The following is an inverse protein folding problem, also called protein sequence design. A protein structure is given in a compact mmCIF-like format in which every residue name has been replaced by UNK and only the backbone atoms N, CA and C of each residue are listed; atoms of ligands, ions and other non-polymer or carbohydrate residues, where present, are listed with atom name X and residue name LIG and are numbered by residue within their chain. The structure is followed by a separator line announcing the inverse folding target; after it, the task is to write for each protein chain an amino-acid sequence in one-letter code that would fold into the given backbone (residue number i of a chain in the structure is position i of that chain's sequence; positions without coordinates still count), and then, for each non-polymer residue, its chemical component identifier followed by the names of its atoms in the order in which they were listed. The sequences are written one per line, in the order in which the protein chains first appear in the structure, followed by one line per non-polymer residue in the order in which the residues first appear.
data_IF_601219897430
#
_entry.id   IF_601219897430
#
_cell.length_a   1.000
_cell.length_b   1.000
_cell.length_c   1.000
_cell.angle_alpha   90.00
_cell.angle_beta   90.00
_cell.angle_gamma   90.00
#
_symmetry.space_group_name_H-M   'P 1'
#
loop_
_entity.id
_entity.type
_entity.pdbx_description
1 polymer ?
#
# COMPACT_ATOMS: atom_id res chain seq x y z
N UNK A 1 8.01 10.77 -16.66
CA UNK A 1 8.50 10.87 -15.51
C UNK A 1 9.23 9.63 -15.49
N UNK A 2 10.49 9.91 -15.93
CA UNK A 2 11.45 8.21 -16.24
C UNK A 2 12.88 9.36 -14.66
N UNK A 3 12.83 7.41 -13.88
CA UNK A 3 13.87 7.76 -13.13
C UNK A 3 15.12 7.49 -13.36
N UNK A 4 15.71 8.88 -12.60
CA UNK A 4 17.20 8.59 -12.45
C UNK A 4 17.83 7.31 -12.63
N UNK A 5 18.97 7.09 -13.53
CA UNK A 5 19.65 5.93 -13.79
C UNK A 5 20.22 5.09 -12.71
N UNK A 6 20.46 6.00 -11.66
CA UNK A 6 20.93 5.35 -10.46
C UNK A 6 19.65 4.93 -9.37
N UNK A 7 19.53 3.35 -9.35
CA UNK A 7 18.82 2.71 -8.59
C UNK A 7 17.92 2.44 -9.63
N UNK A 8 17.67 2.50 -10.66
CA UNK A 8 16.58 2.04 -11.10
C UNK A 8 16.67 0.36 -11.24
N UNK A 9 17.67 -0.03 -10.91
CA UNK A 9 17.47 -1.52 -10.63
C UNK A 9 17.01 -2.01 -9.69
N UNK A 10 16.52 -1.62 -8.62
CA UNK A 10 15.80 -1.19 -7.23
C UNK A 10 14.55 -1.68 -8.00
N UNK A 11 13.87 -1.00 -9.13
CA UNK A 11 12.26 -1.32 -9.46
C UNK A 11 12.37 -2.32 -10.01
N UNK A 12 12.83 -3.87 -9.74
CA UNK A 12 12.74 -5.05 -9.39
C UNK A 12 11.65 -5.49 -8.42
N UNK A 13 11.60 -4.91 -7.62
CA UNK A 13 11.12 -5.12 -5.99
C UNK A 13 9.55 -4.27 -6.12
N UNK A 14 9.22 -3.57 -7.41
CA UNK A 14 8.19 -2.67 -6.99
C UNK A 14 6.67 -3.83 -6.96
N UNK A 15 7.13 -4.92 -7.22
CA UNK A 15 6.29 -5.72 -6.71
C UNK A 15 5.73 -6.67 -5.27
N UNK A 16 6.61 -5.93 -4.59
CA UNK A 16 7.08 -6.45 -2.95
C UNK A 16 5.78 -6.61 -2.66
N UNK A 17 4.42 -5.89 -2.79
CA UNK A 17 3.29 -6.03 -1.90
C UNK A 17 2.51 -7.19 -2.59
N UNK A 18 2.64 -7.20 -3.73
CA UNK A 18 1.94 -8.58 -4.04
C UNK A 18 2.42 -10.02 -4.24
N UNK A 19 3.82 -9.75 -4.01
CA UNK A 19 4.52 -11.06 -2.85
C UNK A 19 3.76 -10.82 -1.69
N UNK A 20 3.73 -10.34 -1.11
CA UNK A 20 3.56 -10.19 0.43
C UNK A 20 2.17 -10.75 0.70
N UNK A 21 1.60 -10.35 -0.18
CA UNK A 21 -0.25 -11.09 -0.07
C UNK A 21 -0.60 -12.57 -1.37
N UNK A 22 0.58 -12.91 -1.54
CA UNK A 22 0.56 -14.06 -2.58
C UNK A 22 1.16 -15.03 -1.46
N UNK A 23 2.55 -14.63 -0.76
CA UNK A 23 3.01 -15.13 0.86
C UNK A 23 1.90 -15.36 1.91
N UNK A 24 0.90 -14.32 1.92
CA UNK A 24 -0.08 -14.10 3.15
C UNK A 24 -1.00 -15.31 2.98
N UNK A 25 -1.44 -15.43 2.12
CA UNK A 25 -2.27 -16.32 1.41
C UNK A 25 -1.89 -18.03 1.16
N UNK A 26 -0.68 -17.77 0.83
CA UNK A 26 0.18 -19.52 1.04
C UNK A 26 0.29 -19.88 2.49
N UNK A 27 0.42 -19.30 3.47
CA UNK A 27 0.50 -19.11 5.03
C UNK A 27 -0.64 -19.48 5.62
N UNK A 28 -2.03 -18.62 5.00
CA UNK A 28 -3.23 -18.91 5.65
C UNK A 28 -3.94 -20.42 5.21
N UNK A 29 -3.43 -20.53 4.18
CA UNK A 29 -4.31 -22.07 3.57
C UNK A 29 -3.22 -23.23 4.10
N UNK A 30 -2.02 -22.78 4.22
CA UNK A 30 -1.26 -24.01 4.81
C UNK A 30 -1.29 -24.14 6.33
N UNK A 31 -2.05 -23.31 6.88
CA UNK A 31 -2.32 -23.80 8.32
C UNK A 31 -4.01 -23.78 8.56
N UNK A 32 -4.74 -24.00 7.63
CA UNK A 32 -5.91 -23.96 7.41
C UNK A 32 -6.41 -22.78 8.30
N UNK A 33 -6.62 -21.81 8.51
CA UNK A 33 -6.86 -20.52 8.96
C UNK A 33 -8.76 -19.97 8.87
N UNK A 34 -9.09 -20.64 10.18
CA UNK A 34 -10.89 -20.55 9.79
C UNK A 34 -11.32 -19.11 9.73
N UNK A 35 -10.80 -18.42 8.29
CA UNK A 35 -11.17 -16.85 8.27
C UNK A 35 -12.08 -16.78 6.77
N UNK A 36 -12.65 -15.77 6.46
CA UNK A 36 -12.85 -15.89 4.87
C UNK A 36 -12.26 -14.19 4.71
N UNK A 37 -11.03 -14.67 3.85
CA UNK A 37 -10.00 -14.04 3.14
C UNK A 37 -10.02 -13.91 1.70
N UNK A 38 -9.81 -12.61 1.25
CA UNK A 38 -9.85 -12.38 -0.38
C UNK A 38 -8.60 -11.60 -0.17
N UNK A 39 -7.43 -12.35 -1.61
CA UNK A 39 -6.41 -11.73 -1.68
C UNK A 39 -6.39 -11.16 -2.55
N UNK A 40 -6.06 -9.88 -3.31
CA UNK A 40 -5.87 -9.04 -4.32
C UNK A 40 -4.85 -8.56 -5.24
N UNK A 41 -4.35 -9.03 -6.07
CA UNK A 41 -2.89 -8.59 -6.51
C UNK A 41 -3.72 -7.41 -8.20
N UNK A 42 -2.76 -6.27 -8.35
CA UNK A 42 -2.55 -5.55 -9.68
C UNK A 42 -1.07 -5.74 -10.21
N UNK A 43 -1.63 -6.16 -11.28
CA UNK A 43 0.13 -6.29 -12.05
C UNK A 43 0.22 -5.42 -13.30
N UNK A 44 1.16 -4.28 -13.22
CA UNK A 44 1.66 -3.95 -14.99
C UNK A 44 2.48 -3.39 -14.55
N UNK A 45 3.37 -3.58 -15.70
CA UNK A 45 4.32 -2.82 -15.82
C UNK A 45 4.29 -0.97 -16.35
N UNK A 46 5.47 -0.30 -15.81
CA UNK A 46 5.61 0.68 -16.14
C UNK A 46 6.57 1.01 -16.78
N UNK A 47 5.95 1.58 -18.08
CA UNK A 47 6.87 1.45 -19.46
C UNK A 47 6.75 2.78 -20.17
N UNK A 48 8.27 3.64 -20.59
CA UNK A 48 7.89 4.38 -21.50
C UNK A 48 7.90 3.97 -23.44
N UNK A 49 6.67 4.63 -23.75
CA UNK A 49 6.34 4.36 -25.00
C UNK A 49 5.70 4.91 -25.51
N UNK A 50 5.35 5.24 -27.07
CA UNK A 50 5.17 6.40 -27.82
C UNK A 50 3.34 6.65 -27.25
N UNK A 51 2.66 5.40 -26.49
CA UNK A 51 1.34 5.45 -26.35
C UNK A 51 1.39 5.14 -24.83
N UNK A 52 2.55 5.92 -23.70
CA UNK A 52 2.71 5.74 -22.73
C UNK A 52 1.86 7.01 -21.95
N UNK A 53 1.05 7.03 -20.88
CA UNK A 53 0.66 7.52 -20.08
C UNK A 53 1.42 9.52 -20.11
N UNK A 54 0.90 10.15 -20.44
CA UNK A 54 1.69 11.40 -20.09
C UNK A 54 1.57 12.64 -19.04
N UNK A 55 1.85 13.29 -18.52
CA UNK A 55 1.57 13.91 -17.40
C UNK A 55 0.62 15.21 -17.80
N UNK A 56 -0.47 15.76 -17.28
CA UNK A 56 -1.19 16.27 -17.78
C UNK A 56 -2.24 15.33 -18.47
N UNK A 57 -2.30 13.91 -18.25
CA UNK A 57 -3.63 12.96 -18.88
C UNK A 57 -4.83 13.15 -18.18
N UNK A 58 -5.98 13.13 -18.08
CA UNK A 58 -7.05 13.01 -17.21
C UNK A 58 -7.26 11.42 -17.42
N UNK A 59 -7.64 11.12 -16.50
CA UNK A 59 -7.83 9.35 -16.66
C UNK A 59 -9.29 9.27 -15.95
N UNK A 60 -9.72 7.96 -16.29
CA UNK A 60 -11.02 7.60 -15.30
C UNK A 60 -11.07 6.63 -14.55
N UNK A 61 -11.33 6.38 -13.36
CA UNK A 61 -11.38 5.41 -12.66
C UNK A 61 -12.09 4.33 -12.53
N UNK A 62 -11.99 3.22 -12.18
CA UNK A 62 -13.03 2.34 -12.20
C UNK A 62 -14.21 2.80 -11.34
N UNK A 63 -13.84 4.09 -10.33
CA UNK A 63 -15.10 4.09 -9.32
C UNK A 63 -15.56 5.61 -10.00
N UNK A 64 -15.65 5.62 -11.42
CA UNK A 64 -16.42 6.93 -11.95
C UNK A 64 -15.74 8.55 -11.78
N UNK A 65 -14.36 8.35 -10.83
CA UNK A 65 -13.81 9.71 -10.60
C UNK A 65 -12.29 9.65 -11.63
N UNK A 66 -12.37 10.98 -11.63
CA UNK A 66 -11.35 11.64 -12.82
C UNK A 66 -9.85 11.73 -12.24
N UNK A 67 -8.99 11.11 -12.24
CA UNK A 67 -7.32 11.19 -11.80
C UNK A 67 -6.72 12.23 -12.84
N UNK A 68 -6.00 13.44 -13.04
CA UNK A 68 -4.79 14.35 -13.74
C UNK A 68 -3.51 13.67 -13.17
N UNK A 69 -3.05 13.06 -13.91
CA UNK A 69 -2.07 12.25 -13.98
C UNK A 69 -0.56 13.34 -14.27
N UNK A 70 -0.24 13.95 -13.01
CA UNK A 70 1.17 14.59 -13.13
C UNK A 70 2.21 14.54 -12.75
N UNK A 71 2.23 12.91 -12.28
CA UNK A 71 3.56 12.45 -12.29
C UNK A 71 3.17 10.74 -12.88
N UNK A 72 3.82 10.27 -13.72
CA UNK A 72 3.78 9.00 -14.51
C UNK A 72 4.44 7.76 -13.77
N UNK A 73 5.54 8.32 -12.68
CA UNK A 73 6.00 7.56 -11.96
C UNK A 73 5.38 7.66 -10.25
N UNK A 74 4.18 7.86 -10.37
CA UNK A 74 3.30 7.77 -9.54
C UNK A 74 2.07 6.52 -9.59
N UNK A 75 2.09 5.45 -10.51
CA UNK A 75 1.46 4.98 -11.17
C UNK A 75 0.84 3.73 -9.93
N UNK A 76 1.86 3.26 -9.11
CA UNK A 76 1.38 2.48 -8.13
C UNK A 76 -0.04 2.98 -7.40
N UNK A 77 -0.20 4.13 -6.82
CA UNK A 77 -1.70 4.67 -6.78
C UNK A 77 -2.38 4.25 -7.63
N UNK A 78 -2.29 4.78 -9.07
CA UNK A 78 -3.38 4.95 -10.07
C UNK A 78 -4.20 3.19 -9.88
N UNK A 79 -3.41 2.19 -9.96
CA UNK A 79 -3.35 0.72 -9.92
C UNK A 79 -4.13 0.42 -8.84
N UNK A 80 -3.97 0.53 -7.75
CA UNK A 80 -4.00 0.33 -6.34
C UNK A 80 -5.97 1.05 -6.36
N UNK A 81 -6.06 2.51 -6.94
CA UNK A 81 -6.93 3.11 -6.69
C UNK A 81 -8.36 2.04 -7.52
N UNK A 82 -8.15 1.23 -8.40
CA UNK A 82 -8.92 0.33 -8.87
C UNK A 82 -9.09 -0.71 -8.48
N UNK A 83 -8.13 -1.40 -8.18
CA UNK A 83 -7.84 -2.62 -7.08
C UNK A 83 -9.13 -2.35 -5.70
N UNK A 84 -8.68 -1.49 -4.82
CA UNK A 84 -9.34 -0.98 -3.94
C UNK A 84 -10.82 -0.78 -3.84
N UNK A 85 -10.98 -0.47 -4.96
CA UNK A 85 -12.83 0.03 -5.10
C UNK A 85 -13.26 -1.36 -5.78
N UNK A 86 -12.86 -1.82 -6.46
CA UNK A 86 -13.07 -3.25 -7.14
C UNK A 86 -13.62 -4.38 -5.66
N UNK A 87 -12.16 -4.13 -4.61
CA UNK A 87 -12.18 -4.54 -3.64
C UNK A 87 -13.51 -4.45 -2.78
N UNK A 88 -13.82 -3.03 -2.15
CA UNK A 88 -14.60 -2.57 -1.70
C UNK A 88 -16.06 -2.92 -2.23
N UNK A 89 -16.55 -2.49 -3.68
CA UNK A 89 -17.59 -3.07 -4.53
C UNK A 89 -17.82 -4.62 -4.67
N UNK A 90 -16.97 -5.22 -5.08
CA UNK A 90 -17.36 -6.46 -4.83
C UNK A 90 -17.59 -7.54 -3.87
N UNK A 91 -17.07 -7.10 -2.72
CA UNK A 91 -16.72 -8.23 -1.89
C UNK A 91 -17.31 -7.53 -0.74
N UNK A 92 -17.32 -6.25 -0.33
CA UNK A 92 -18.04 -5.43 0.88
C UNK A 92 -17.52 -6.00 2.21
N UNK A 93 -15.68 -5.61 2.31
CA UNK A 93 -15.20 -6.62 3.07
C UNK A 93 -15.28 -5.85 4.65
N UNK A 94 -14.94 -6.59 5.66
CA UNK A 94 -15.30 -5.90 7.27
C UNK A 94 -13.96 -5.34 7.52
N UNK A 95 -13.03 -5.08 6.88
CA UNK A 95 -11.62 -4.22 6.63
C UNK A 95 -11.15 -4.62 5.27
N UNK A 96 -10.06 -4.18 5.09
CA UNK A 96 -9.28 -3.92 3.85
C UNK A 96 -8.10 -3.49 4.61
N UNK A 97 -6.83 -4.56 4.12
CA UNK A 97 -4.98 -3.84 3.92
C UNK A 97 -4.38 -4.01 3.00
N UNK A 98 -3.71 -2.77 2.33
CA UNK A 98 -3.31 -3.15 0.96
C UNK A 98 -2.10 -2.60 1.65
N UNK A 99 -0.99 -3.10 0.81
CA UNK A 99 0.74 -2.71 0.99
C UNK A 99 1.44 -2.68 -0.07
N UNK A 100 2.27 -1.60 -0.76
CA UNK A 100 2.87 -0.98 -1.17
C UNK A 100 4.34 -0.82 -1.01
N UNK A 101 5.24 -0.75 -2.24
CA UNK A 101 6.22 -0.29 -2.22
C UNK A 101 6.19 1.32 -2.64
N UNK A 102 5.16 2.13 -1.94
CA UNK A 102 4.42 3.34 -2.95
C UNK A 102 5.41 4.66 -2.71
N UNK A 103 6.15 5.05 -1.95
CA UNK A 103 6.96 6.00 -1.88
C UNK A 103 8.37 6.32 -1.13
N UNK A 104 9.21 6.66 -2.11
CA UNK A 104 10.72 7.16 -1.89
C UNK A 104 10.39 7.97 -0.18
N UNK A 105 9.79 8.73 0.24
CA UNK A 105 8.94 10.00 1.25
C UNK A 105 9.09 8.72 2.50
N UNK A 106 8.28 7.55 2.15
CA UNK A 106 8.32 6.62 3.63
C UNK A 106 10.12 6.68 4.32
N UNK A 107 10.90 6.18 3.02
CA UNK A 107 12.17 5.57 3.30
C UNK A 107 12.97 7.10 4.19
N UNK A 108 12.47 8.50 3.35
CA UNK A 108 12.67 9.26 3.75
C UNK A 108 12.61 9.78 5.47
N UNK A 109 11.29 9.23 5.82
CA UNK A 109 10.68 9.44 7.00
C UNK A 109 11.09 8.78 8.10
N UNK A 110 11.77 7.25 8.24
CA UNK A 110 11.32 6.22 9.13
C UNK A 110 12.59 5.15 8.66
N UNK A 111 13.12 5.77 7.41
CA UNK A 111 14.35 4.73 7.41
C UNK A 111 13.94 3.08 6.99
N UNK A 112 14.43 2.31 7.01
CA UNK A 112 14.61 0.72 6.80
C UNK A 112 14.07 -0.17 8.21
N UNK A 113 13.81 0.35 9.34
CA UNK A 113 13.32 -0.11 10.46
C UNK A 113 11.65 -0.67 10.38
N UNK A 114 11.05 0.73 10.59
CA UNK A 114 9.30 0.69 10.13
C UNK A 114 8.94 0.88 9.05
N UNK A 115 7.95 -0.13 8.81
CA UNK A 115 6.61 0.49 7.87
C UNK A 115 5.92 1.35 8.06
N UNK A 116 5.37 2.05 7.05
CA UNK A 116 4.50 3.22 7.48
C UNK A 116 3.01 2.74 7.36
N UNK A 117 2.61 3.19 8.76
CA UNK A 117 0.55 2.36 8.81
C UNK A 117 -0.05 4.10 8.49
N UNK A 118 -0.67 3.80 7.51
CA UNK A 118 -1.78 4.74 7.39
C UNK A 118 -3.23 4.05 7.51
N UNK A 119 -4.40 4.91 8.11
CA UNK A 119 -6.07 3.95 8.50
C UNK A 119 -7.00 5.17 9.10
N UNK A 120 -8.09 4.98 8.21
CA UNK A 120 -9.25 5.86 8.64
C UNK A 120 -9.40 4.87 9.69
N UNK A 121 -9.04 3.59 10.62
CA UNK A 121 -9.83 3.40 11.70
C UNK A 121 -8.60 3.25 12.96
N UNK A 122 -9.30 3.48 14.04
CA UNK A 122 -8.01 3.44 15.21
C UNK A 122 -7.67 2.52 15.78
N UNK A 123 -9.17 1.78 15.29
CA UNK A 123 -8.90 0.40 16.00
C UNK A 123 -8.49 -1.04 15.47
N UNK A 124 -8.05 -0.81 13.62
CA UNK A 124 -7.57 -1.48 13.07
C UNK A 124 -6.05 -1.16 12.76
N UNK A 125 -5.37 0.61 13.22
CA UNK A 125 -4.11 0.79 13.31
C UNK A 125 -3.86 0.03 14.28
N UNK A 126 -4.33 0.43 15.80
CA UNK A 126 -3.81 -0.29 16.67
C UNK A 126 -3.88 -1.93 16.87
N UNK A 127 -4.04 -2.69 16.29
CA UNK A 127 -4.39 -4.06 16.19
C UNK A 127 -3.18 -4.63 15.02
N UNK A 128 -3.06 -3.74 14.42
CA UNK A 128 -1.44 -3.98 13.17
C UNK A 128 -0.33 -3.96 13.99
N UNK A 129 -0.42 -1.72 14.76
CA UNK A 129 0.63 -2.12 15.25
C UNK A 129 1.13 -2.97 16.33
N UNK A 130 0.06 -3.84 17.08
CA UNK A 130 0.56 -4.85 17.77
C UNK A 130 0.61 -5.94 17.51
N UNK A 131 0.37 -6.49 16.26
CA UNK A 131 0.63 -7.45 15.70
C UNK A 131 2.36 -7.59 14.40
N UNK A 132 2.71 -6.02 14.18
CA UNK A 132 3.88 -6.09 13.91
C UNK A 132 4.73 -5.87 15.43
N UNK A 133 4.53 -5.32 16.05
CA UNK A 133 5.16 -5.63 17.74
C UNK A 133 6.27 -6.71 18.02
N UNK A 134 4.72 -7.87 17.74
CA UNK A 134 4.31 -9.32 18.27
C UNK A 134 5.44 -10.36 17.05
N UNK A 135 5.10 -10.02 15.80
CA UNK A 135 5.91 -10.24 15.14
C UNK A 135 7.52 -9.99 14.21
N UNK A 136 7.80 -8.71 14.93
CA UNK A 136 9.24 -8.27 14.70
C UNK A 136 9.06 -7.31 13.59
N UNK A 137 7.97 -7.21 13.22
CA UNK A 137 7.54 -6.45 11.40
C UNK A 137 6.69 -4.94 11.88
N UNK A 138 7.73 -3.87 12.58
CA UNK A 138 7.03 -2.99 12.98
C UNK A 138 6.90 -2.09 12.13
N UNK A 139 5.74 -1.53 12.46
CA UNK A 139 4.96 -0.26 11.95
C UNK A 139 4.79 1.01 12.46
N UNK A 140 4.46 2.22 11.55
CA UNK A 140 4.53 3.47 13.00
C UNK A 140 2.83 3.87 12.12
N UNK A 141 2.53 4.27 12.75
CA UNK A 141 1.19 5.19 12.33
C UNK A 141 1.72 6.27 11.72
N UNK A 142 0.98 7.05 10.41
CA UNK A 142 0.98 7.94 9.83
C UNK A 142 -0.04 8.68 10.25
N UNK A 143 -0.04 10.05 10.04
CA UNK A 143 -1.54 10.99 9.90
C UNK A 143 -2.15 10.94 8.46
N UNK A 144 -3.29 10.81 8.66
CA UNK A 144 -4.36 11.39 7.60
C UNK A 144 -4.96 12.20 8.18
N UNK A 145 -5.12 13.60 7.25
CA UNK A 145 -5.77 15.11 7.62
C UNK A 145 -6.18 15.72 6.32
N UNK A 146 -7.48 16.16 6.71
CA UNK A 146 -7.78 16.88 5.55
C UNK A 146 -7.29 17.95 4.77
N UNK A 147 -6.35 18.60 5.58
CA UNK A 147 -5.41 19.85 4.78
C UNK A 147 -4.35 18.92 4.08
N UNK A 148 -4.22 17.58 4.02
CA UNK A 148 -3.31 16.69 3.09
C UNK A 148 -3.78 16.58 2.31
N UNK A 149 -5.10 16.23 2.03
CA UNK A 149 -6.30 15.96 1.09
C UNK A 149 -6.58 16.69 0.40
N UNK A 150 -6.59 18.09 0.86
CA UNK A 150 -6.82 19.71 0.24
C UNK A 150 -5.23 19.49 -0.73
N UNK A 151 -4.11 18.90 -0.85
CA UNK A 151 -3.22 18.93 -1.86
C UNK A 151 -3.31 18.26 -2.85
N UNK A 152 -4.56 17.07 -2.72
CA UNK A 152 -4.22 16.74 -4.29
C UNK A 152 -6.17 17.42 -5.11
N UNK A 153 -6.31 18.30 -4.57
CA UNK A 153 -7.18 18.90 -5.59
C UNK A 153 -6.57 19.60 -6.77
N UNK A 154 -7.50 19.01 -7.91
CA UNK A 154 -6.91 19.54 -9.14
C UNK A 154 -8.28 20.46 -9.79
N UNK A 155 -7.49 21.55 -10.78
CA UNK A 155 -8.48 22.04 -11.91
C UNK A 155 -9.34 21.73 -12.95
N UNK A 156 -8.45 20.66 -13.05
CA UNK A 156 -9.57 19.61 -14.48
C UNK A 156 -9.93 18.51 -14.12
N UNK A 157 -9.71 17.93 -12.78
CA UNK A 157 -10.56 16.48 -12.74
C UNK A 157 -10.62 16.62 -11.11
N UNK A 158 -11.45 15.75 -10.58
CA UNK A 158 -11.90 15.30 -9.48
C UNK A 158 -10.76 15.36 -8.35
N UNK A 159 -9.12 14.84 -8.56
CA UNK A 159 -7.97 15.01 -7.94
C UNK A 159 -7.33 14.86 -8.78
N UNK A 160 -5.60 15.41 -8.41
CA UNK A 160 -4.36 14.95 -9.02
C UNK A 160 -3.69 14.13 -8.23
N UNK A 161 -3.05 13.09 -8.84
CA UNK A 161 -2.22 12.22 -8.57
C UNK A 161 -0.87 12.23 -7.24
N UNK A 162 -0.70 13.56 -7.46
CA UNK A 162 0.26 14.00 -6.43
C UNK A 162 0.44 14.69 -5.72
N UNK A 163 0.37 15.42 -4.37
CA UNK A 163 0.14 16.57 -3.78
C UNK A 163 1.40 17.53 -2.94
N UNK A 164 2.51 16.89 -4.66
CA UNK A 164 3.62 17.97 -4.49
C UNK A 164 4.69 17.18 -3.26
N UNK A 165 6.21 17.70 -2.89
CA UNK A 165 7.39 16.82 -2.27
C UNK A 165 7.06 16.89 -0.89
N UNK A 166 6.30 17.80 0.09
CA UNK A 166 6.19 17.53 1.24
C UNK A 166 5.03 16.72 1.73
N UNK A 167 5.41 15.96 2.74
CA UNK A 167 4.26 14.87 2.59
C UNK A 167 3.74 13.71 1.90
N UNK A 168 4.81 13.72 1.17
CA UNK A 168 4.70 12.22 -0.09
C UNK A 168 3.68 11.24 0.44
N UNK A 169 3.98 10.48 1.10
CA UNK A 169 3.53 9.04 1.50
C UNK A 169 2.17 9.52 2.27
N UNK A 170 2.12 10.70 3.18
CA UNK A 170 0.49 11.28 3.72
C UNK A 170 -0.83 11.17 2.30
N UNK A 171 -0.42 12.55 1.67
CA UNK A 171 -0.81 12.39 0.32
C UNK A 171 -0.88 11.51 -0.77
N UNK A 172 -0.05 10.25 -1.18
CA UNK A 172 -0.64 9.17 -0.81
C UNK A 172 -1.30 8.20 -0.75
N UNK A 173 -1.19 8.00 0.54
CA UNK A 173 -2.25 7.36 1.27
C UNK A 173 -3.45 8.01 1.38
N UNK A 174 -3.62 9.50 1.25
CA UNK A 174 -4.88 10.08 1.21
C UNK A 174 -5.75 10.19 -0.25
N UNK A 175 -4.71 9.69 -1.11
CA UNK A 175 -5.09 9.55 -2.61
C UNK A 175 -6.17 7.80 -2.21
N UNK A 176 -5.16 7.23 -1.70
CA UNK A 176 -5.40 5.69 -1.83
C UNK A 176 -7.15 5.70 -1.01
N UNK A 177 -7.23 6.55 0.24
CA UNK A 177 -8.36 6.54 0.94
C UNK A 177 -9.65 6.67 0.48
N UNK A 178 -9.57 8.01 -0.71
CA UNK A 178 -10.91 8.49 -1.56
C UNK A 178 -11.50 7.10 -2.50
N UNK A 179 -10.51 5.49 -2.25
CA UNK A 179 -11.03 4.76 -3.73
C UNK A 179 -11.60 3.83 -2.30
N UNK A 180 -11.52 3.48 -0.96
CA UNK A 180 -12.26 2.52 -0.26
C UNK A 180 -13.63 2.81 0.48
N UNK A 181 -14.09 4.09 0.24
CA UNK A 181 -15.52 4.48 0.92
C UNK A 181 -15.17 4.17 2.88
N UNK A 182 -16.42 3.99 3.22
CA UNK A 182 -16.43 4.19 4.42
C UNK A 182 -15.79 2.58 5.14
N UNK A 183 -15.43 1.43 4.31
CA UNK A 183 -14.90 0.15 4.85
C UNK A 183 -13.72 0.72 5.60
N UNK A 184 -13.40 -0.07 7.05
CA UNK A 184 -12.02 -0.24 7.97
C UNK A 184 -10.66 -0.25 7.14
N UNK A 185 -9.88 0.74 6.59
CA UNK A 185 -9.07 0.55 6.12
C UNK A 185 -7.81 1.24 6.49
N UNK A 186 -6.35 -0.12 6.28
CA UNK A 186 -4.98 0.59 6.75
C UNK A 186 -4.14 0.46 5.03
N UNK A 187 -3.42 1.06 4.70
CA UNK A 187 -2.47 1.51 3.76
C UNK A 187 -1.30 1.38 4.58
N UNK A 188 -0.14 0.07 4.49
CA UNK A 188 0.85 -0.03 4.76
C UNK A 188 1.97 -0.03 3.59
N UNK A 189 2.54 1.30 3.41
CA UNK A 189 3.85 2.07 3.28
C UNK A 189 4.92 1.01 3.13
N UNK A 190 5.82 0.06 2.12
CA UNK A 190 6.39 -1.32 2.60
C UNK A 190 7.98 -0.61 2.20
N UNK A 191 7.92 0.19 1.46
CA UNK A 191 9.35 0.98 0.53
C UNK A 191 10.40 0.75 1.39
N UNK A 192 10.63 1.00 2.56
CA UNK A 192 11.66 1.38 3.19
C UNK A 192 12.22 -0.27 3.87
N UNK A 193 11.04 -1.24 3.69
CA UNK A 193 11.36 -2.36 4.65
C UNK A 193 11.28 -3.86 3.40
N UNK A 194 10.71 -3.33 2.36
CA UNK A 194 10.66 -4.68 1.56
C UNK A 194 11.98 -5.27 0.90
N UNK A 195 12.91 -4.56 0.30
CA UNK A 195 14.25 -5.13 0.66
C UNK A 195 15.50 -4.60 1.41
N UNK A 196 16.07 -5.94 2.06
CA UNK A 196 17.16 -6.28 2.85
C UNK A 196 18.81 -5.89 2.14
N UNK A 197 19.62 -4.69 2.77
CA UNK A 197 20.90 -5.44 2.32
C UNK A 197 21.93 -5.99 2.91
N UNK A 198 21.61 -6.17 4.33
CA UNK A 198 22.00 -7.49 4.78
C UNK A 198 20.80 -8.42 5.34
N UNK A 199 21.40 -9.77 5.70
CA UNK A 199 20.45 -11.13 6.40
C UNK A 199 20.20 -10.84 7.50
N UNK A 200 18.84 -11.14 7.57
CA UNK A 200 18.55 -11.09 9.09
C UNK A 200 18.04 -12.13 9.67
N UNK A 201 17.50 -12.40 10.99
CA UNK A 201 16.76 -13.73 11.25
C UNK A 201 15.55 -13.99 10.43
N UNK A 202 15.57 -15.35 10.09
CA UNK A 202 14.33 -15.23 8.79
C UNK A 202 14.03 -14.67 7.69
N UNK A 203 15.30 -13.67 7.57
CA UNK A 203 14.98 -13.56 6.16
C UNK A 203 16.27 -12.96 5.23
N UNK A 204 16.56 -13.31 4.19
CA UNK A 204 17.52 -13.46 3.33
C UNK A 204 18.29 -12.22 2.90
N UNK A 205 19.31 -11.82 2.35
CA UNK A 205 19.48 -10.33 1.71
C UNK A 205 19.20 -10.45 0.45
N UNK A 206 18.29 -9.46 0.32
CA UNK A 206 17.48 -8.88 -0.76
C UNK A 206 15.87 -8.77 -0.41
N UNK A 207 15.01 -9.95 -0.82
CA UNK A 207 13.79 -9.40 -0.54
C UNK A 207 13.43 -10.01 0.88
N UNK A 208 12.72 -9.41 1.78
CA UNK A 208 12.39 -9.72 3.20
C UNK A 208 11.07 -10.23 3.22
N UNK A 209 10.35 -10.20 2.54
CA UNK A 209 9.31 -11.03 2.63
C UNK A 209 7.83 -10.19 3.70
N UNK A 210 8.80 -8.68 4.22
CA UNK A 210 7.74 -7.97 5.34
C UNK A 210 6.27 -8.34 4.94
N UNK A 211 5.89 -7.98 5.99
CA UNK A 211 4.19 -7.86 6.26
C UNK A 211 3.49 -9.43 6.06
N UNK A 212 4.54 -10.59 5.49
CA UNK A 212 3.72 -11.68 6.07
C UNK A 212 3.65 -12.34 6.81
N UNK A 213 4.61 -12.03 7.73
CA UNK A 213 4.57 -12.38 9.73
C UNK A 213 3.82 -11.63 10.19
N UNK A 214 3.42 -10.56 10.11
CA UNK A 214 2.77 -9.34 10.48
C UNK A 214 0.83 -9.50 10.19
N UNK A 215 0.99 -9.80 8.83
CA UNK A 215 -0.70 -10.48 8.69
C UNK A 215 -0.89 -11.55 8.81
N UNK A 216 -0.35 -12.44 8.71
CA UNK A 216 -0.79 -13.48 9.78
C UNK A 216 -0.92 -13.27 11.02
N UNK A 217 -0.16 -12.80 11.68
CA UNK A 217 0.08 -12.85 13.18
C UNK A 217 -1.80 -11.81 13.35
N UNK A 218 -1.77 -10.70 12.66
CA UNK A 218 -3.28 -9.83 12.99
C UNK A 218 -4.74 -10.60 12.60
N UNK A 219 -4.35 -11.80 11.41
CA UNK A 219 -5.57 -12.70 11.30
C UNK A 219 -5.57 -13.27 12.40
N UNK A 220 -4.19 -14.01 13.27
CA UNK A 220 -4.71 -14.82 14.07
C UNK A 220 -5.42 -14.38 15.23
N UNK A 221 -4.98 -13.14 14.95
CA UNK A 221 -5.96 -12.59 16.72
C UNK A 221 -7.21 -11.80 16.41
N UNK A 222 -7.69 -11.77 15.45
CA UNK A 222 -9.26 -11.85 14.27
C UNK A 222 -9.50 -13.24 14.99
N UNK A 223 -9.10 -14.62 14.54
CA UNK A 223 -9.45 -16.10 15.10
C UNK A 223 -9.82 -15.93 16.42
N UNK A 224 -9.07 -15.95 17.33
CA UNK A 224 -8.94 -15.70 18.55
C UNK A 224 -10.19 -14.77 19.38
N UNK A 225 -10.29 -13.76 18.90
CA UNK A 225 -11.35 -12.73 19.19
C UNK A 225 -12.92 -12.60 18.88
N UNK A 226 -12.94 -14.17 17.52
CA UNK A 226 -14.23 -14.63 16.64
C UNK A 226 -14.65 -15.70 17.91
N UNK A 227 -13.88 -16.35 19.14
CA UNK A 227 -13.86 -17.64 19.69
C UNK A 227 -14.48 -17.14 20.91
N UNK A 228 -14.29 -16.20 21.90
CA UNK A 228 -14.37 -15.72 22.88
C UNK A 228 -15.79 -15.10 23.06
#
# INVERSE_FOLDING_TARGET
STNPAAGMEDMKWDMAGAGVVAGLMSALAGRKARVNVVGLIGLVENMVSSTAQRPGDVVRSASGQTIEVLNTDAEGRLVLADVLWYARDRFAPKLMVDLATLTGAIIVSLGHEHAGLFSNDDGLARRLEDAGLRSGEKLWRMPLGEEYDELLKSDIADMKNIGGRPGGSITAAQFLKRFVGDTPWAHLDIAGVAWGSKAKPGSPKGATGFGVRLLDRFVREIEAGAHG
#
